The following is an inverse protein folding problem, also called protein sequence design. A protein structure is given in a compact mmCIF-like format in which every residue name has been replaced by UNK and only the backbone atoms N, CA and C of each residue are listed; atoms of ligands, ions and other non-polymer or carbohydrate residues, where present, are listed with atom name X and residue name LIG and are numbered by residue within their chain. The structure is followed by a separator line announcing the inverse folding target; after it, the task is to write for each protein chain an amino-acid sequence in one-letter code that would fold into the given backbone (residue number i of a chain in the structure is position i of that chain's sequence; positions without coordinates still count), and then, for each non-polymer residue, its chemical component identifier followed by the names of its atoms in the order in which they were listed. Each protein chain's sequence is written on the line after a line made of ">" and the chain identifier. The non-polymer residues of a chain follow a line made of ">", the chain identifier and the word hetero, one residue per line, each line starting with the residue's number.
data_IF_979008858083
#
_entry.id   IF_979008858083
#
_cell.length_a   1.000
_cell.length_b   1.000
_cell.length_c   1.000
_cell.angle_alpha   90.00
_cell.angle_beta   90.00
_cell.angle_gamma   90.00
#
_symmetry.space_group_name_H-M   'P 1'
#
loop_
_entity.id
_entity.type
_entity.pdbx_description
1 polymer ?
#
# COMPACT_ATOMS: atom_id res chain seq x y z
N UNK A 1 0.63 29.46 -8.81
CA UNK A 1 0.61 27.93 -8.92
C UNK A 1 0.04 27.57 -7.41
N UNK A 2 -1.22 27.64 -7.35
CA UNK A 2 -1.76 27.08 -6.03
C UNK A 2 -1.38 25.48 -5.57
N UNK A 3 -1.25 25.56 -4.32
CA UNK A 3 -1.11 23.99 -3.71
C UNK A 3 -2.53 23.23 -3.68
N UNK A 4 -2.81 21.79 -4.72
CA UNK A 4 -4.42 21.78 -3.97
C UNK A 4 -3.92 21.02 -3.19
N UNK A 5 -4.47 21.18 -1.93
CA UNK A 5 -4.75 20.62 -0.59
C UNK A 5 -6.17 20.25 -0.78
N UNK A 6 -6.56 19.01 -1.02
CA UNK A 6 -7.76 17.73 -0.18
C UNK A 6 -8.15 16.95 -1.26
N UNK A 7 -7.34 16.49 -2.41
CA UNK A 7 -7.74 15.42 -2.98
C UNK A 7 -8.12 14.45 -1.86
N UNK A 8 -9.21 13.55 -2.34
CA UNK A 8 -9.54 12.46 -1.20
C UNK A 8 -9.30 11.30 -2.37
N UNK A 9 -8.39 10.34 -1.43
CA UNK A 9 -8.46 9.31 -2.47
C UNK A 9 -8.86 8.24 -1.40
N UNK A 10 -9.88 7.76 -2.47
CA UNK A 10 -10.23 6.26 -2.09
C UNK A 10 -9.18 5.16 -2.63
N UNK A 11 -9.00 4.00 -2.45
CA UNK A 11 -8.06 3.08 -3.11
C UNK A 11 -8.74 1.34 -2.26
N UNK A 12 -8.43 0.44 -3.69
CA UNK A 12 -8.76 -0.87 -2.95
C UNK A 12 -7.51 -1.33 -3.45
N UNK A 13 -6.98 -2.36 -2.62
CA UNK A 13 -5.21 -2.83 -2.90
C UNK A 13 -5.10 -3.85 -2.20
N UNK A 14 -4.52 -5.16 -2.91
CA UNK A 14 -3.90 -6.06 -1.85
C UNK A 14 -2.37 -6.09 -1.82
N UNK A 15 -1.74 -6.66 -1.06
CA UNK A 15 -0.62 -6.85 -0.69
C UNK A 15 0.01 -8.18 0.06
N UNK A 16 1.09 -8.74 -0.70
CA UNK A 16 1.24 -10.31 -0.36
C UNK A 16 3.18 -10.18 -0.35
N UNK A 17 3.61 -10.04 1.21
CA UNK A 17 5.19 -10.68 1.23
C UNK A 17 5.56 -11.92 0.41
N UNK A 18 5.23 -12.76 -0.06
CA UNK A 18 5.30 -13.78 -0.85
C UNK A 18 4.82 -13.77 -2.26
N UNK A 19 5.75 -14.17 -3.37
CA UNK A 19 5.00 -14.49 -4.52
C UNK A 19 3.92 -15.54 -4.37
N UNK A 20 4.16 -16.78 -3.76
CA UNK A 20 2.93 -17.66 -3.42
C UNK A 20 2.41 -16.78 -2.58
N UNK A 21 0.91 -16.40 -2.47
CA UNK A 21 -0.06 -16.40 -1.61
C UNK A 21 0.17 -17.76 -0.39
N UNK A 22 -0.09 -18.24 -0.46
CA UNK A 22 0.23 -19.57 0.53
C UNK A 22 1.72 -19.78 1.38
N UNK A 23 2.33 -18.87 1.41
CA UNK A 23 3.70 -19.33 1.94
C UNK A 23 3.98 -17.83 2.37
N UNK A 24 3.16 -16.88 2.38
CA UNK A 24 3.27 -15.56 2.56
C UNK A 24 2.07 -14.84 3.67
N UNK A 25 2.24 -13.78 4.29
CA UNK A 25 1.43 -12.83 4.34
C UNK A 25 0.64 -11.81 3.52
N UNK A 26 -0.72 -11.96 3.53
CA UNK A 26 -1.44 -11.19 1.86
C UNK A 26 -2.66 -10.26 2.95
N UNK A 27 -2.76 -9.44 2.41
CA UNK A 27 -3.83 -8.55 2.84
C UNK A 27 -4.80 -8.00 1.74
N UNK A 28 -5.79 -7.78 2.06
CA UNK A 28 -6.91 -7.15 0.65
C UNK A 28 -7.81 -5.82 1.43
N UNK A 29 -7.28 -4.76 1.08
CA UNK A 29 -7.70 -3.04 1.99
C UNK A 29 -8.40 -2.57 1.25
N UNK A 30 -9.43 -2.20 1.95
CA UNK A 30 -9.99 -0.82 1.42
C UNK A 30 -9.57 0.29 2.13
N UNK A 31 -8.64 1.46 1.30
CA UNK A 31 -8.33 2.25 2.44
C UNK A 31 -8.90 4.13 1.85
N UNK A 32 -8.98 4.42 2.41
CA UNK A 32 -9.57 5.97 2.33
C UNK A 32 -8.52 7.15 3.14
N UNK A 33 -7.82 8.18 2.24
CA UNK A 33 -6.84 9.27 2.71
C UNK A 33 -6.47 10.34 2.03
N UNK A 34 -5.78 10.92 1.70
CA UNK A 34 -5.30 12.28 1.06
C UNK A 34 -4.14 12.18 0.09
N UNK A 35 -4.52 12.64 -1.50
CA UNK A 35 -3.61 13.30 -1.65
C UNK A 35 -3.35 14.79 -2.22
N UNK A 36 -1.97 14.85 -2.59
CA UNK A 36 -1.58 15.93 -3.08
C UNK A 36 -1.00 15.45 -4.34
N UNK A 37 -1.01 16.98 -5.41
CA UNK A 37 0.25 16.86 -6.66
C UNK A 37 0.95 18.66 -6.16
N UNK A 38 2.28 18.50 -6.20
CA UNK A 38 2.54 19.25 -6.27
C UNK A 38 4.06 18.77 -7.45
N UNK A 39 3.84 20.04 -8.42
CA UNK A 39 4.77 19.83 -9.74
C UNK A 39 4.81 18.75 -10.13
N UNK A 40 6.13 17.95 -9.68
CA UNK A 40 6.22 16.58 -10.92
C UNK A 40 5.95 15.79 -9.75
N UNK A 41 5.44 15.68 -8.51
CA UNK A 41 5.08 15.23 -7.69
C UNK A 41 4.18 14.33 -7.37
N UNK A 42 3.28 13.34 -6.88
CA UNK A 42 2.42 13.41 -6.44
C UNK A 42 2.82 12.19 -4.95
N UNK A 43 1.62 12.74 -3.68
CA UNK A 43 2.29 12.28 -2.64
C UNK A 43 0.78 11.65 -1.94
N UNK A 44 0.19 10.34 -1.37
CA UNK A 44 -0.74 10.33 -0.87
C UNK A 44 -0.33 9.48 0.41
N UNK A 45 -1.25 9.69 1.35
CA UNK A 45 -1.14 8.75 2.78
C UNK A 45 -2.80 8.79 3.06
N UNK A 46 -2.85 7.35 4.09
CA UNK A 46 -4.04 6.75 3.79
C UNK A 46 -4.04 5.66 4.72
N UNK A 47 -5.50 5.51 5.31
CA UNK A 47 -5.95 4.27 6.13
C UNK A 47 -6.45 3.57 5.92
N UNK A 48 -7.54 2.52 6.61
CA UNK A 48 -8.75 1.65 6.36
C UNK A 48 -8.86 0.37 7.09
N UNK A 49 -9.34 -0.43 6.22
CA UNK A 49 -9.26 -1.69 7.01
C UNK A 49 -9.23 -2.77 5.61
N UNK A 50 -8.83 -3.77 5.99
CA UNK A 50 -8.25 -4.93 5.52
C UNK A 50 -8.60 -6.40 6.33
N UNK A 51 -9.08 -7.14 5.23
CA UNK A 51 -8.54 -8.75 5.72
C UNK A 51 -7.51 -8.82 5.76
N UNK A 52 -7.01 -9.52 6.35
CA UNK A 52 -5.42 -10.59 6.73
C UNK A 52 -5.76 -12.17 6.50
N UNK A 53 -4.63 -12.38 5.86
CA UNK A 53 -4.82 -14.06 5.60
C UNK A 53 -3.00 -14.46 5.80
N UNK A 54 -2.89 -15.55 5.32
CA UNK A 54 -2.08 -16.38 5.13
C UNK A 54 -1.32 -17.46 6.04
N UNK A 55 0.35 -16.53 5.88
CA UNK A 55 0.74 -17.43 7.46
C UNK A 55 1.75 -16.17 7.96
N UNK A 56 1.66 -16.35 9.41
CA UNK A 56 2.59 -15.51 9.96
C UNK A 56 4.10 -15.70 10.12
N UNK A 57 4.74 -15.25 10.52
CA UNK A 57 6.39 -15.01 10.61
C UNK A 57 6.78 -14.92 11.88
N UNK A 58 8.01 -15.42 12.27
CA UNK A 58 8.36 -14.91 13.73
C UNK A 58 8.69 -13.23 14.00
N UNK A 59 9.32 -12.94 12.67
CA UNK A 59 9.90 -12.01 12.53
C UNK A 59 9.25 -10.58 11.56
N UNK A 60 9.04 -9.83 12.14
CA UNK A 60 8.73 -8.37 11.34
C UNK A 60 8.82 -7.99 9.79
N UNK A 61 10.06 -8.67 9.82
CA UNK A 61 10.56 -8.70 8.17
C UNK A 61 10.12 -10.02 7.24
N UNK A 62 9.33 -10.45 7.48
CA UNK A 62 8.87 -12.23 7.12
C UNK A 62 10.03 -13.03 7.23
N UNK A 63 10.71 -12.97 7.98
CA UNK A 63 11.77 -14.11 8.48
C UNK A 63 11.32 -15.16 9.56
N UNK A 64 12.22 -16.12 9.71
CA UNK A 64 11.63 -17.37 10.46
C UNK A 64 10.33 -18.15 10.10
N UNK A 65 10.17 -18.65 11.46
CA UNK A 65 9.07 -20.04 11.28
C UNK A 65 7.87 -19.32 10.77
N UNK A 66 6.96 -20.18 9.54
CA UNK A 66 6.04 -19.80 9.64
C UNK A 66 4.78 -20.90 9.82
N UNK A 67 4.24 -20.10 10.86
CA UNK A 67 2.73 -20.63 11.63
C UNK A 67 1.55 -20.01 10.51
N UNK A 68 0.61 -20.97 10.51
CA UNK A 68 -0.83 -20.60 9.85
C UNK A 68 -1.09 -19.21 10.65
N UNK A 69 -1.93 -18.22 9.84
CA UNK A 69 -2.52 -17.18 10.26
C UNK A 69 -3.85 -17.50 10.24
N UNK A 70 -4.61 -17.03 11.23
CA UNK A 70 -6.16 -17.25 11.14
C UNK A 70 -6.32 -15.62 10.15
N UNK A 71 -7.98 -16.10 9.32
CA UNK A 71 -7.76 -14.80 9.10
C UNK A 71 -8.82 -13.61 9.60
N UNK A 72 -7.50 -12.81 10.00
CA UNK A 72 -8.00 -11.20 11.19
C UNK A 72 -8.55 -9.88 10.18
N UNK A 73 -8.81 -9.26 10.89
CA UNK A 73 -9.11 -7.85 10.26
C UNK A 73 -8.00 -6.71 10.94
N UNK A 74 -7.56 -6.08 9.78
CA UNK A 74 -5.94 -5.32 9.88
C UNK A 74 -6.33 -3.99 9.87
N UNK A 75 -5.31 -2.71 10.20
CA UNK A 75 -6.01 -1.27 9.59
C UNK A 75 -4.71 -0.99 9.38
N UNK A 76 -5.06 -1.34 7.98
CA UNK A 76 -3.75 -0.46 6.99
C UNK A 76 -3.24 0.81 7.03
N UNK A 77 -2.34 1.04 6.99
CA UNK A 77 -1.08 2.80 6.98
C UNK A 77 -0.69 2.56 5.62
N UNK A 78 -0.98 3.35 4.59
CA UNK A 78 -0.68 3.49 2.96
C UNK A 78 -0.16 4.55 2.85
N UNK A 79 1.38 4.79 2.47
CA UNK A 79 1.86 5.80 2.32
C UNK A 79 2.36 5.82 0.78
N UNK A 80 2.14 6.84 -0.20
CA UNK A 80 3.25 6.66 -1.60
C UNK A 80 4.09 8.34 -1.75
N UNK A 81 5.00 8.26 -2.14
CA UNK A 81 5.40 8.91 -3.14
C UNK A 81 6.30 9.20 -4.46
N UNK A 82 5.42 9.53 -5.51
CA UNK A 82 5.98 9.19 -6.91
C UNK A 82 6.24 10.88 -8.18
N UNK A 83 7.24 10.40 -8.83
CA UNK A 83 7.73 11.41 -9.39
C UNK A 83 7.06 11.08 -10.75
N UNK A 84 6.58 12.27 -11.35
CA UNK A 84 6.26 12.24 -12.76
C UNK A 84 7.36 12.79 -13.84
N UNK A 85 8.34 12.76 -14.34
CA UNK A 85 9.39 13.25 -15.30
C UNK A 85 8.23 13.58 -16.68
N UNK A 86 7.82 12.41 -16.91
CA UNK A 86 6.58 12.86 -18.38
C UNK A 86 5.34 12.81 -17.98
N UNK A 87 4.50 13.24 -18.62
CA UNK A 87 2.63 12.70 -18.80
C UNK A 87 1.87 11.75 -18.32
N UNK A 88 2.81 10.56 -18.32
CA UNK A 88 2.36 9.76 -18.78
C UNK A 88 3.40 8.20 -18.22
N UNK A 89 4.14 8.64 -16.89
CA UNK A 89 5.22 7.48 -16.30
C UNK A 89 5.01 8.75 -15.09
N UNK A 90 5.55 7.55 -14.10
CA UNK A 90 5.48 7.92 -12.64
C UNK A 90 6.60 7.00 -11.88
N UNK A 91 7.58 7.33 -11.39
CA UNK A 91 8.07 6.02 -10.75
C UNK A 91 8.43 6.72 -9.14
N UNK A 92 8.00 5.83 -8.16
CA UNK A 92 7.57 6.29 -7.26
C UNK A 92 8.14 5.36 -6.12
N UNK A 93 8.10 5.03 -4.64
CA UNK A 93 7.90 4.55 -3.59
C UNK A 93 6.61 4.59 -2.49
N UNK A 94 6.31 2.99 -2.37
CA UNK A 94 5.18 3.10 -1.56
C UNK A 94 5.91 2.32 0.09
N UNK A 95 4.67 2.78 0.85
CA UNK A 95 4.82 2.09 1.96
C UNK A 95 3.69 1.45 2.19
N UNK A 96 3.89 0.46 3.26
CA UNK A 96 2.46 -0.32 3.67
C UNK A 96 3.19 -0.80 5.06
N UNK A 97 2.16 -0.68 5.98
CA UNK A 97 2.15 -1.07 7.53
C UNK A 97 0.59 -1.38 8.01
N UNK A 98 0.36 -2.50 8.35
CA UNK A 98 -0.41 -3.78 8.51
C UNK A 98 -0.70 -3.82 9.87
N UNK A 99 -1.65 -2.76 10.88
CA UNK A 99 -1.94 -3.43 11.98
C UNK A 99 -3.17 -4.29 12.11
N UNK A 100 -2.73 -5.46 13.12
CA UNK A 100 -3.65 -6.46 12.91
C UNK A 100 -3.32 -7.51 15.05
N UNK A 101 -4.19 -7.75 15.16
CA UNK A 101 -3.90 -8.10 16.53
C UNK A 101 -3.48 -9.85 16.16
N UNK A 102 -2.98 -10.37 15.22
CA UNK A 102 -2.11 -11.39 14.94
C UNK A 102 -0.94 -11.20 15.30
N UNK A 103 -0.53 -10.30 13.67
CA UNK A 103 1.19 -10.11 13.49
C UNK A 103 0.92 -8.73 12.86
N UNK A 104 1.77 -7.50 13.03
CA UNK A 104 2.00 -6.56 12.11
C UNK A 104 3.49 -6.84 11.12
N UNK A 105 2.62 -6.17 10.10
CA UNK A 105 3.79 -6.43 9.21
C UNK A 105 3.51 -5.62 8.16
N UNK A 106 4.81 -5.60 7.34
CA UNK A 106 5.01 -3.88 6.46
C UNK A 106 6.47 -3.88 5.42
N UNK A 107 6.37 -2.94 4.76
CA UNK A 107 7.09 -3.24 3.75
C UNK A 107 7.44 -1.87 3.20
N UNK A 108 8.51 -1.59 2.38
CA UNK A 108 8.28 -0.56 1.29
C UNK A 108 8.53 -1.04 -0.21
N UNK A 109 8.14 -0.63 -1.32
CA UNK A 109 8.05 -0.86 -2.21
C UNK A 109 8.56 -0.21 -3.37
N UNK A 110 9.36 -0.22 -4.57
CA UNK A 110 8.76 0.46 -5.77
C UNK A 110 7.49 0.29 -6.76
N UNK A 111 7.36 1.29 -7.26
CA UNK A 111 6.12 1.82 -8.07
C UNK A 111 6.40 1.91 -9.26
N UNK A 112 6.08 2.07 -10.46
CA UNK A 112 5.82 2.78 -12.01
C UNK A 112 4.44 2.50 -11.56
N UNK A 113 3.97 3.76 -12.30
CA UNK A 113 2.69 4.15 -12.93
C UNK A 113 2.89 4.40 -13.95
N UNK A 114 1.99 4.47 -14.58
CA UNK A 114 1.60 4.31 -16.55
C UNK A 114 0.33 4.79 -16.86
N UNK A 115 0.34 5.67 -17.32
CA UNK A 115 -0.91 6.44 -18.18
C UNK A 115 -1.44 7.67 -16.93
N UNK A 116 -2.51 8.40 -18.09
CA UNK A 116 -3.00 8.89 -17.07
C UNK A 116 -4.45 8.95 -18.01
N UNK A 117 -5.77 8.41 -16.96
CA UNK A 117 -6.90 8.36 -17.69
C UNK A 117 -7.54 9.91 -17.82
N UNK A 118 -7.03 10.45 -18.84
CA UNK A 118 -8.00 11.85 -19.00
C UNK A 118 -9.18 11.37 -19.64
N UNK A 119 -9.83 11.76 -18.97
CA UNK A 119 -11.65 11.75 -19.55
C UNK A 119 -11.09 12.89 -21.03
N UNK A 120 -11.21 12.63 -21.81
CA UNK A 120 -11.65 13.25 -23.80
C UNK A 120 -12.72 14.31 -23.25
#
# INVERSE_FOLDING_TARGET
>A
MAIDYNDHLFSIGATSTDLDFRNGTWDIALTYGRSMNYRSFYLSAGTGVAVVGGNSYSDLFGRGTKAPLETTIGFPLRGQISWQPIRFLGVGINSFFNVNTEQPFGGVGVSLRVGRLQKL
#
